data_IF_257384759628
#
_entry.id   IF_257384759628
#
_cell.length_a   1.000
_cell.length_b   1.000
_cell.length_c   1.000
_cell.angle_alpha   90.00
_cell.angle_beta   90.00
_cell.angle_gamma   90.00
#
_symmetry.space_group_name_H-M   'P 1'
#
loop_
_entity.id
_entity.type
_entity.pdbx_description
1 polymer ?
#
# COMPACT_ATOMS: atom_id res chain seq x y z
N UNK A 1 -13.18 32.21 15.76
CA UNK A 1 -11.84 31.94 15.16
C UNK A 1 -11.38 31.02 15.06
N UNK A 2 -12.76 30.12 14.32
CA UNK A 2 -11.91 28.70 14.38
C UNK A 2 -11.94 28.16 13.13
N UNK A 3 -12.07 28.99 12.31
CA UNK A 3 -11.97 28.66 10.28
C UNK A 3 -10.51 28.15 10.24
N UNK A 4 -9.20 28.75 10.58
CA UNK A 4 -8.15 28.83 10.04
C UNK A 4 -7.35 27.58 10.21
N UNK A 5 -7.63 26.28 11.14
CA UNK A 5 -7.46 25.30 11.75
C UNK A 5 -7.84 24.31 10.65
N UNK A 6 -9.36 24.64 10.92
CA UNK A 6 -9.69 23.51 9.67
C UNK A 6 -8.79 23.35 8.03
N UNK A 7 -8.61 24.67 7.12
CA UNK A 7 -8.52 24.99 6.20
C UNK A 7 -6.79 24.60 6.02
N UNK A 8 -5.94 24.82 7.49
CA UNK A 8 -4.56 24.12 7.21
C UNK A 8 -4.30 22.59 7.12
N UNK A 9 -5.41 21.59 7.77
CA UNK A 9 -5.29 20.62 7.91
C UNK A 9 -6.33 19.94 6.16
N UNK A 10 -6.95 20.98 5.48
CA UNK A 10 -7.09 20.31 4.45
C UNK A 10 -6.32 20.82 3.14
N UNK A 11 -5.51 21.65 3.51
CA UNK A 11 -4.64 22.11 2.71
C UNK A 11 -3.02 20.74 2.99
N UNK A 12 -2.96 20.65 3.41
CA UNK A 12 -1.88 19.65 4.02
C UNK A 12 -2.33 18.13 3.24
N UNK A 13 -3.70 18.01 3.92
CA UNK A 13 -4.15 16.62 3.07
C UNK A 13 -4.07 17.32 1.33
N UNK A 14 -4.35 18.05 1.21
CA UNK A 14 -4.49 17.88 -0.22
C UNK A 14 -3.70 18.41 -0.92
N UNK A 15 -2.25 19.02 -0.18
CA UNK A 15 -0.97 18.82 -0.76
C UNK A 15 -0.45 17.45 -0.86
N UNK A 16 -0.62 16.57 0.84
CA UNK A 16 -0.22 15.15 0.51
C UNK A 16 -0.45 14.17 -0.54
N UNK A 17 -2.04 14.47 -0.78
CA UNK A 17 -2.83 13.69 -1.86
C UNK A 17 -2.23 14.13 -3.33
N UNK A 18 -2.19 14.97 -3.37
CA UNK A 18 -1.65 15.18 -4.75
C UNK A 18 0.29 14.76 -5.52
N UNK A 19 0.84 14.14 -4.47
CA UNK A 19 1.86 13.80 -4.16
C UNK A 19 2.15 12.37 -4.38
N UNK A 20 0.86 11.94 -4.45
CA UNK A 20 0.81 10.42 -4.25
C UNK A 20 1.11 9.66 -5.50
N UNK A 21 1.92 8.68 -6.02
CA UNK A 21 2.15 8.42 -7.28
C UNK A 21 1.86 6.90 -7.32
N UNK A 22 0.53 6.99 -7.57
CA UNK A 22 -0.27 5.82 -8.01
C UNK A 22 -0.11 4.99 -9.06
N UNK A 23 0.34 5.36 -10.23
CA UNK A 23 1.13 4.21 -11.02
C UNK A 23 2.41 4.02 -11.01
N UNK A 24 2.81 4.37 -10.16
CA UNK A 24 3.79 4.11 -10.25
C UNK A 24 3.90 2.82 -8.87
N UNK A 25 3.18 3.18 -7.85
CA UNK A 25 2.85 1.94 -7.12
C UNK A 25 2.47 0.84 -7.35
N UNK A 26 1.39 1.01 -8.34
CA UNK A 26 0.69 0.14 -9.48
C UNK A 26 1.24 -1.15 -9.92
N UNK A 27 2.46 -0.57 -10.67
CA UNK A 27 3.53 -1.63 -11.35
C UNK A 27 4.50 -2.21 -10.57
N UNK A 28 4.48 -1.79 -9.48
CA UNK A 28 5.26 -2.84 -8.09
C UNK A 28 4.56 -3.94 -7.95
N UNK A 29 2.61 -3.55 -8.34
CA UNK A 29 1.84 -5.00 -7.70
C UNK A 29 2.11 -6.10 -8.59
N UNK A 30 2.37 -7.29 -8.14
CA UNK A 30 3.01 -8.50 -9.20
C UNK A 30 1.46 -8.84 -9.40
N UNK A 31 1.00 -9.28 -8.18
CA UNK A 31 -0.81 -10.01 -7.97
C UNK A 31 -1.49 -9.53 -8.08
N UNK A 32 -2.35 -9.82 -9.04
CA UNK A 32 -4.28 -9.60 -9.82
C UNK A 32 -4.56 -9.41 -8.18
N UNK A 33 -4.62 -9.66 -6.89
CA UNK A 33 -5.65 -9.52 -6.07
C UNK A 33 -5.16 -8.42 -5.64
N UNK A 34 -3.34 -7.91 -5.34
CA UNK A 34 -3.06 -6.70 -4.90
C UNK A 34 -3.26 -6.01 -5.53
N UNK A 35 -3.29 -5.83 -7.04
CA UNK A 35 -3.95 -5.08 -7.92
C UNK A 35 -5.49 -4.58 -7.81
N UNK A 36 -6.23 -5.81 -7.20
CA UNK A 36 -8.00 -5.49 -7.25
C UNK A 36 -7.54 -4.08 -5.82
N UNK A 37 -7.00 -5.07 -4.96
CA UNK A 37 -6.83 -4.09 -3.63
C UNK A 37 -6.95 -2.56 -3.39
N UNK A 38 -5.51 -2.47 -4.32
CA UNK A 38 -4.60 -0.79 -4.38
C UNK A 38 -5.67 -0.70 -5.24
N UNK A 39 -6.78 -0.75 -6.46
CA UNK A 39 -7.61 -0.31 -6.66
C UNK A 39 -9.05 0.22 -5.89
N UNK A 40 -9.17 -0.59 -5.11
CA UNK A 40 -10.13 -0.17 -4.05
C UNK A 40 -9.84 1.12 -3.20
N UNK A 41 -8.48 0.74 -2.84
CA UNK A 41 -7.95 1.62 -1.69
C UNK A 41 -8.06 3.15 -2.46
N UNK A 42 -7.35 3.23 -3.77
CA UNK A 42 -7.12 4.21 -4.69
C UNK A 42 -8.78 4.88 -4.76
N UNK A 43 -9.43 4.30 -5.03
CA UNK A 43 -10.87 4.83 -5.17
C UNK A 43 -11.73 5.40 -3.51
N UNK A 44 -11.48 4.35 -2.81
CA UNK A 44 -11.80 4.88 -1.31
C UNK A 44 -11.30 6.33 -0.68
N UNK A 45 -9.73 6.17 -1.40
CA UNK A 45 -9.08 7.50 -0.98
C UNK A 45 -9.48 8.66 -1.85
N UNK A 46 -9.52 9.08 -2.91
CA UNK A 46 -10.16 9.56 -3.91
C UNK A 46 -11.70 9.93 -3.44
N UNK A 47 -12.67 9.31 -3.12
CA UNK A 47 -13.93 9.67 -2.70
C UNK A 47 -13.66 10.06 -1.53
N UNK A 48 -13.21 10.12 0.09
CA UNK A 48 -12.68 10.59 0.98
C UNK A 48 -12.37 12.30 0.81
N UNK A 49 -11.31 12.00 -0.20
CA UNK A 49 -10.99 13.25 -0.59
C UNK A 49 -11.42 14.26 -1.25
N UNK A 50 -12.12 14.07 -1.98
CA UNK A 50 -13.11 14.14 -3.00
C UNK A 50 -14.63 15.15 -2.06
N UNK A 51 -15.16 14.36 -0.73
CA UNK A 51 -15.41 14.70 0.34
C UNK A 51 -15.31 15.47 1.26
N UNK A 52 -14.02 15.66 1.35
CA UNK A 52 -13.46 16.63 2.25
C UNK A 52 -13.61 17.98 1.29
N UNK A 53 -12.75 18.33 0.07
CA UNK A 53 -12.65 18.93 -0.80
C UNK A 53 -13.82 19.79 -1.00
N UNK A 54 -15.22 19.21 -1.78
CA UNK A 54 -16.82 19.50 -1.76
C UNK A 54 -17.70 19.55 -1.16
N UNK A 55 -17.54 18.87 0.22
CA UNK A 55 -18.68 19.24 1.28
C UNK A 55 -18.30 19.89 2.68
N UNK A 56 -17.08 19.59 2.93
CA UNK A 56 -16.40 20.09 4.13
C UNK A 56 -15.38 21.27 4.04
N UNK A 57 -15.02 21.34 2.94
CA UNK A 57 -13.98 22.37 3.05
C UNK A 57 -14.38 24.18 2.61
N UNK A 58 -15.61 23.92 1.86
CA UNK A 58 -16.05 25.11 1.87
C UNK A 58 -16.70 26.12 3.15
N UNK A 59 -16.01 27.00 3.12
CA UNK A 59 -16.67 27.77 4.50
C UNK A 59 -18.13 28.54 4.21
N UNK A 60 -18.92 28.07 5.10
CA UNK A 60 -20.41 27.99 5.32
C UNK A 60 -20.33 29.51 5.00
N UNK A 61 -21.56 30.19 3.52
CA UNK A 61 -21.43 31.34 3.31
C UNK A 61 -22.39 32.12 4.09
N UNK A 62 -21.60 33.24 4.47
CA UNK A 62 -21.88 34.48 5.44
C UNK A 62 -23.27 34.67 5.34
N UNK A 63 -23.67 34.34 6.78
CA UNK A 63 -25.38 34.42 6.76
C UNK A 63 -25.67 36.15 6.78
N UNK A 64 -26.24 36.47 5.63
CA UNK A 64 -27.12 37.99 6.00
C UNK A 64 -28.03 38.10 6.90
N UNK A 65 -27.40 37.98 8.32
CA UNK A 65 -28.61 38.31 8.97
C UNK A 65 -29.55 39.79 9.12
N UNK A 66 -29.01 40.62 8.71
CA UNK A 66 -29.26 42.21 8.12
C UNK A 66 -30.79 41.88 6.71
N UNK A 67 -30.62 41.39 5.85
CA UNK A 67 -31.79 40.64 5.41
C UNK A 67 -32.90 40.10 5.41
N UNK A 68 -32.57 38.95 6.39
CA UNK A 68 -33.94 38.27 7.98
C UNK A 68 -34.08 39.22 8.46
N UNK A 69 -33.60 40.22 9.19
CA UNK A 69 -34.48 40.96 10.02
C UNK A 69 -35.41 41.64 9.71
N UNK A 70 -35.10 42.41 8.30
CA UNK A 70 -36.31 42.97 7.38
C UNK A 70 -37.53 42.57 7.02
N UNK A 71 -37.31 41.17 6.69
CA UNK A 71 -38.43 40.44 6.63
C UNK A 71 -39.06 39.50 7.52
N UNK A 72 -38.30 38.94 8.67
CA UNK A 72 -39.08 38.39 9.85
C UNK A 72 -39.58 38.95 11.02
N UNK A 73 -38.55 39.94 11.32
CA UNK A 73 -38.41 40.66 12.54
C UNK A 73 -37.01 40.25 13.44
N UNK A 74 -36.76 41.78 14.15
CA UNK A 74 -35.56 41.11 15.19
C UNK A 74 -35.22 40.53 15.65
N UNK A 75 -36.47 40.14 16.71
CA UNK A 75 -36.10 39.14 17.92
C UNK A 75 -36.18 38.06 17.93
N UNK A 76 -36.73 37.23 16.61
CA UNK A 76 -36.33 35.99 16.32
C UNK A 76 -34.99 35.70 15.69
N UNK A 77 -34.38 36.89 14.85
CA UNK A 77 -33.18 36.41 14.22
C UNK A 77 -31.88 36.69 15.08
N UNK A 78 -32.01 37.48 15.42
CA UNK A 78 -31.52 37.96 17.46
C UNK A 78 -31.26 36.20 17.47
N UNK A 79 -32.22 35.73 18.18
CA UNK A 79 -32.64 34.19 19.13
C UNK A 79 -31.93 33.17 17.96
N UNK A 80 -31.88 33.49 16.52
CA UNK A 80 -31.12 32.39 15.91
C UNK A 80 -29.77 32.84 15.73
N UNK A 81 -29.25 33.85 15.24
CA UNK A 81 -27.65 34.64 15.45
C UNK A 81 -26.90 33.98 16.74
N UNK A 82 -27.76 34.04 17.71
CA UNK A 82 -27.41 33.44 19.30
C UNK A 82 -26.77 31.86 19.65
N UNK A 83 -27.93 31.44 18.87
CA UNK A 83 -27.71 29.84 18.75
C UNK A 83 -27.14 29.44 17.75
N UNK A 84 -26.53 29.68 16.54
CA UNK A 84 -25.37 30.19 15.78
C UNK A 84 -24.19 30.13 15.91
N UNK A 85 -24.03 31.26 16.53
CA UNK A 85 -22.76 31.75 17.31
C UNK A 85 -22.91 31.08 18.08
N UNK A 86 -23.47 30.09 19.00
CA UNK A 86 -23.21 28.91 20.43
C UNK A 86 -22.71 27.48 20.12
N UNK A 87 -23.15 27.72 18.67
CA UNK A 87 -22.85 26.33 17.82
C UNK A 87 -20.94 25.75 18.33
N UNK A 88 -20.90 25.01 19.21
CA UNK A 88 -19.21 24.79 18.92
C UNK A 88 -19.15 23.15 18.38
N UNK A 89 -18.48 23.26 17.14
CA UNK A 89 -18.07 22.62 16.38
C UNK A 89 -17.24 21.28 17.50
N UNK A 90 -17.66 20.31 17.35
CA UNK A 90 -16.81 19.52 18.21
C UNK A 90 -15.52 19.12 17.39
N UNK A 91 -14.49 19.39 18.09
CA UNK A 91 -12.99 19.06 17.42
C UNK A 91 -12.74 17.61 17.24
N UNK A 92 -12.88 17.12 16.29
CA UNK A 92 -12.35 15.50 15.96
C UNK A 92 -10.96 15.46 16.95
N UNK A 93 -11.51 14.27 17.99
CA UNK A 93 -9.78 13.69 18.90
C UNK A 93 -9.65 12.85 17.93
N UNK A 94 -8.33 12.65 17.22
CA UNK A 94 -7.90 11.56 16.25
C UNK A 94 -7.68 10.67 17.31
N UNK A 95 -8.55 9.17 17.62
CA UNK A 95 -8.35 7.98 18.08
C UNK A 95 -7.77 7.11 17.16
N UNK A 96 -7.62 7.54 16.08
CA UNK A 96 -7.54 6.50 14.74
C UNK A 96 -5.76 6.17 14.78
N UNK A 97 -5.30 7.81 14.60
CA UNK A 97 -3.62 7.68 14.21
C UNK A 97 -2.87 6.62 15.22
N UNK A 98 -3.23 7.03 16.90
CA UNK A 98 -2.41 5.57 17.59
C UNK A 98 -2.93 4.02 17.34
N UNK A 99 -3.72 3.66 16.44
CA UNK A 99 -4.15 1.96 16.53
C UNK A 99 -3.52 1.61 15.45
N UNK A 100 -3.30 2.56 14.10
CA UNK A 100 -2.62 2.02 12.83
C UNK A 100 -1.48 1.92 12.94
N UNK A 101 -0.68 3.33 13.99
CA UNK A 101 0.96 3.38 14.07
C UNK A 101 1.54 1.45 14.22
N UNK A 102 0.81 1.23 15.41
CA UNK A 102 1.85 -0.22 16.02
C UNK A 102 1.66 -1.61 14.57
N UNK A 103 0.27 -1.01 13.88
CA UNK A 103 0.08 -2.22 12.66
C UNK A 103 0.99 -2.00 11.16
N UNK A 104 1.18 -0.83 11.29
CA UNK A 104 2.24 -0.04 10.02
C UNK A 104 3.29 -0.93 10.14
N UNK A 105 3.74 -0.30 11.56
CA UNK A 105 5.21 -0.70 12.07
C UNK A 105 5.98 -2.36 11.75
N UNK A 106 4.69 -2.90 12.42
CA UNK A 106 4.91 -4.64 12.16
C UNK A 106 4.55 -4.95 10.69
N UNK A 107 3.80 -4.15 9.38
CA UNK A 107 4.01 -4.27 7.97
C UNK A 107 5.63 -4.21 7.71
N UNK A 108 6.37 -3.10 8.46
CA UNK A 108 7.71 -2.49 7.41
C UNK A 108 8.66 -3.45 9.00
N UNK A 109 8.78 -4.85 9.46
CA UNK A 109 9.06 -5.27 9.93
C UNK A 109 9.48 -6.97 8.95
N UNK A 110 8.01 -6.76 8.76
CA UNK A 110 7.71 -8.24 7.94
C UNK A 110 8.56 -7.72 5.94
N UNK A 111 8.30 -6.40 5.66
CA UNK A 111 8.54 -6.21 4.04
C UNK A 111 10.43 -6.18 4.26
N UNK A 112 11.30 -6.07 5.49
CA UNK A 112 12.24 -5.81 5.34
C UNK A 112 12.97 -7.47 5.79
N UNK A 113 11.82 -8.73 6.35
CA UNK A 113 12.10 -9.91 6.01
C UNK A 113 11.81 -10.37 5.60
N UNK A 114 10.93 -9.83 4.58
CA UNK A 114 10.55 -10.90 2.89
C UNK A 114 11.76 -9.89 1.68
N UNK A 115 12.63 -8.68 1.67
CA UNK A 115 13.27 -7.77 1.19
C UNK A 115 14.55 -9.42 1.51
N UNK A 116 15.85 -9.35 2.63
CA UNK A 116 16.37 -10.26 3.01
C UNK A 116 16.25 -11.34 2.65
N UNK A 117 14.81 -12.26 2.44
CA UNK A 117 14.79 -13.43 1.86
C UNK A 117 14.52 -13.23 -0.06
N UNK A 118 14.63 -12.66 -0.30
CA UNK A 118 14.40 -11.94 -1.87
C UNK A 118 15.96 -11.77 -2.30
N UNK A 119 16.31 -11.24 -1.35
CA UNK A 119 18.05 -10.99 -2.12
C UNK A 119 18.98 -11.78 -1.61
N UNK A 120 18.59 -13.10 -0.31
CA UNK A 120 19.51 -14.41 -0.60
C UNK A 120 18.76 -15.46 -2.07
N UNK A 121 17.68 -15.15 -2.14
CA UNK A 121 17.03 -16.22 -3.33
C UNK A 121 17.77 -15.68 -5.02
N UNK A 122 17.37 -14.23 -5.06
CA UNK A 122 18.43 -13.87 -6.10
C UNK A 122 19.81 -13.85 -6.25
N UNK A 123 20.68 -14.15 -4.77
CA UNK A 123 21.60 -14.32 -4.80
C UNK A 123 22.48 -16.13 -5.39
N UNK A 124 21.34 -16.68 -4.31
CA UNK A 124 21.02 -18.20 -4.71
C UNK A 124 20.84 -18.70 -6.19
N UNK A 125 20.08 -17.90 -7.31
CA UNK A 125 19.81 -18.14 -8.43
C UNK A 125 20.47 -17.85 -9.16
N UNK A 126 21.18 -16.49 -8.86
CA UNK A 126 22.46 -16.14 -9.58
C UNK A 126 23.83 -16.91 -9.70
N UNK A 127 24.15 -17.74 -8.59
CA UNK A 127 25.04 -19.11 -8.21
C UNK A 127 24.55 -20.28 -9.44
N UNK A 128 22.86 -20.42 -9.43
CA UNK A 128 22.46 -21.39 -9.98
C UNK A 128 22.18 -21.24 -11.83
N UNK A 129 22.51 -19.94 -12.09
CA UNK A 129 22.53 -19.44 -13.68
C UNK A 129 23.78 -19.67 -14.17
N UNK A 130 24.94 -19.22 -13.02
CA UNK A 130 26.18 -19.30 -13.68
C UNK A 130 26.72 -20.84 -13.52
N UNK A 131 26.17 -21.46 -12.79
CA UNK A 131 26.18 -22.85 -12.73
C UNK A 131 25.67 -23.74 -13.70
N UNK A 132 24.71 -23.58 -14.61
CA UNK A 132 23.79 -24.04 -15.45
C UNK A 132 24.68 -23.74 -16.74
N UNK A 133 25.34 -21.97 -16.73
CA UNK A 133 25.54 -21.59 -17.95
C UNK A 133 27.13 -22.71 -18.17
N UNK A 134 28.02 -22.59 -17.13
CA UNK A 134 29.35 -23.49 -17.27
C UNK A 134 28.67 -24.81 -17.62
N UNK A 135 27.64 -25.22 -17.00
CA UNK A 135 27.36 -26.53 -17.25
C UNK A 135 26.89 -27.18 -18.84
N UNK A 136 26.19 -26.17 -19.30
CA UNK A 136 25.53 -25.84 -20.96
C UNK A 136 26.79 -25.86 -21.60
N UNK A 137 28.01 -25.10 -21.10
CA UNK A 137 29.23 -25.16 -21.77
C UNK A 137 29.76 -26.70 -22.09
N UNK A 138 30.01 -27.17 -20.92
CA UNK A 138 30.65 -28.09 -20.92
C UNK A 138 30.11 -29.55 -21.01
N UNK A 139 28.84 -29.43 -21.04
CA UNK A 139 27.83 -30.50 -21.16
C UNK A 139 28.24 -31.42 -22.65
N UNK A 140 28.75 -30.07 -23.43
CA UNK A 140 29.10 -30.83 -24.98
C UNK A 140 30.38 -31.40 -24.76
N UNK A 141 31.29 -31.66 -24.07
CA UNK A 141 32.72 -31.50 -24.00
C UNK A 141 32.76 -32.76 -22.45
N UNK A 142 32.31 -32.60 -21.64
CA UNK A 142 31.73 -33.30 -19.84
C UNK A 142 31.69 -34.70 -20.45
N UNK A 143 32.27 -35.53 -19.73
CA UNK A 143 32.21 -36.83 -19.69
C UNK A 143 31.40 -37.22 -18.73
N UNK A 144 30.70 -38.26 -18.72
CA UNK A 144 29.68 -39.17 -17.96
C UNK A 144 30.32 -38.86 -16.28
N UNK A 145 31.11 -39.76 -16.20
CA UNK A 145 32.03 -39.84 -15.14
C UNK A 145 31.85 -38.20 -14.50
N UNK A 146 32.55 -36.97 -14.59
CA UNK A 146 32.80 -35.73 -14.67
C UNK A 146 31.25 -35.21 -14.00
N UNK A 147 30.28 -35.74 -14.68
CA UNK A 147 28.90 -35.35 -14.51
C UNK A 147 28.18 -36.40 -13.06
N UNK A 148 28.62 -37.71 -13.24
CA UNK A 148 28.72 -38.22 -11.39
C UNK A 148 28.91 -37.88 -10.22
N UNK A 149 29.95 -37.06 -10.82
CA UNK A 149 31.29 -36.74 -9.56
C UNK A 149 30.67 -35.50 -9.13
N UNK A 150 29.96 -34.60 -9.90
CA UNK A 150 29.46 -33.56 -9.47
C UNK A 150 28.07 -34.05 -8.95
N UNK A 151 27.23 -35.00 -9.22
CA UNK A 151 25.71 -35.28 -9.21
C UNK A 151 25.94 -36.33 -8.11
N UNK A 152 26.38 -36.62 -6.96
CA UNK A 152 26.60 -38.22 -6.30
C UNK A 152 25.42 -38.78 -6.22
N UNK A 153 24.47 -38.32 -5.77
CA UNK A 153 22.86 -38.14 -5.42
C UNK A 153 22.18 -38.93 -7.02
N UNK A 154 22.90 -38.42 -8.20
CA UNK A 154 22.03 -39.29 -9.01
C UNK A 154 22.75 -40.47 -9.81
N UNK A 155 24.11 -40.78 -9.47
CA UNK A 155 24.96 -41.64 -9.37
C UNK A 155 24.26 -43.09 -8.48
N UNK A 156 23.93 -42.36 -6.86
CA UNK A 156 22.76 -43.17 -6.06
C UNK A 156 22.07 -44.06 -6.93
N UNK A 157 21.17 -42.91 -6.98
CA UNK A 157 19.75 -43.11 -7.74
C UNK A 157 19.36 -44.07 -9.35
N UNK A 158 20.90 -43.97 -10.16
CA UNK A 158 21.13 -44.89 -11.07
C UNK A 158 21.54 -46.01 -10.58
N UNK A 159 22.47 -46.34 -9.75
CA UNK A 159 22.49 -47.96 -8.67
C UNK A 159 21.93 -48.51 -8.10
N UNK A 160 20.34 -47.40 -7.84
CA UNK A 160 19.43 -47.97 -6.87
C UNK A 160 18.69 -48.33 -7.72
N UNK A 161 18.18 -48.01 -8.99
CA UNK A 161 17.39 -48.00 -9.63
C UNK A 161 17.77 -49.83 -10.56
N UNK A 162 19.22 -49.65 -11.07
CA UNK A 162 19.22 -51.15 -10.87
C UNK A 162 19.63 -52.10 -10.41
N UNK A 163 19.84 -52.16 -8.78
CA UNK A 163 20.08 -53.08 -8.09
C UNK A 163 18.27 -53.55 -7.80
N UNK A 164 17.37 -52.28 -7.89
CA UNK A 164 15.86 -52.37 -7.91
C UNK A 164 15.39 -53.23 -9.38
N UNK A 165 15.75 -53.45 -10.44
CA UNK A 165 15.34 -53.90 -11.59
C UNK A 165 14.47 -53.40 -12.08
N UNK A 166 14.32 -51.85 -11.66
CA UNK A 166 13.75 -50.29 -12.12
C UNK A 166 14.16 -50.13 -13.47
N UNK A 167 13.96 -50.80 -14.85
CA UNK A 167 14.34 -50.74 -15.80
C UNK A 167 13.54 -49.68 -17.00
N UNK A 168 12.36 -49.28 -16.87
CA UNK A 168 11.52 -48.48 -16.97
C UNK A 168 10.53 -49.09 -17.90
N UNK A 169 9.86 -50.90 -17.80
CA UNK A 169 8.89 -50.98 -17.90
C UNK A 169 7.45 -50.08 -18.02
#
# INVERSE_FOLDING_TARGET
MSGSGTKKVVEAAAKATKSIDWEGMAKLLVSEEARKEFANLRRAFDEVNHDLQTKFSQEPEPIDWEYYRKGIGSRLVDMYKEAYDGIEIPKYVDTVTPEYKPKFDALLVELKGAEQQSLKESERLEKEIAEVQEMKKKISTMTADEYFEKHPELKKRFDDEIRNDNWGY
#
